data_IF_439035472095
#
_entry.id   IF_439035472095
#
_cell.length_a   1.000
_cell.length_b   1.000
_cell.length_c   1.000
_cell.angle_alpha   90.00
_cell.angle_beta   90.00
_cell.angle_gamma   90.00
#
_symmetry.space_group_name_H-M   'P 1'
#
loop_
_entity.id
_entity.type
_entity.pdbx_description
1 polymer ?
#
# COMPACT_ATOMS: atom_id res chain seq x y z
N UNK A 1 -12.80 30.24 19.60
CA UNK A 1 -13.80 29.49 18.53
C UNK A 1 -14.13 30.79 17.81
N UNK A 2 -14.60 31.84 17.84
CA UNK A 2 -14.84 33.07 17.04
C UNK A 2 -13.87 33.57 16.05
N UNK A 3 -13.22 34.24 17.20
CA UNK A 3 -11.48 34.76 16.38
C UNK A 3 -10.66 34.08 15.71
N UNK A 4 -11.04 32.51 16.01
CA UNK A 4 -10.13 31.51 14.47
C UNK A 4 -10.63 31.45 13.80
N UNK A 5 -12.21 31.44 14.06
CA UNK A 5 -13.04 31.40 12.11
C UNK A 5 -12.97 32.96 11.19
N UNK A 6 -12.60 33.84 12.38
CA UNK A 6 -12.40 35.05 11.69
C UNK A 6 -10.87 35.60 11.14
N UNK A 7 -9.95 34.77 11.70
CA UNK A 7 -8.35 34.67 11.13
C UNK A 7 -8.77 33.50 10.33
N UNK A 8 -9.35 32.62 9.81
CA UNK A 8 -9.23 31.79 9.02
C UNK A 8 -10.04 32.05 7.79
N UNK A 9 -11.36 32.62 7.56
CA UNK A 9 -11.47 33.79 6.53
C UNK A 9 -11.12 35.04 6.10
N UNK A 10 -10.04 35.52 6.87
CA UNK A 10 -8.85 36.37 7.09
C UNK A 10 -7.23 35.78 6.04
N UNK A 11 -7.33 34.79 6.11
CA UNK A 11 -6.17 33.99 5.66
C UNK A 11 -6.44 33.36 3.74
N UNK A 12 -7.57 32.72 3.99
CA UNK A 12 -8.23 32.24 3.11
C UNK A 12 -8.34 33.41 1.82
N UNK A 13 -8.94 34.90 2.21
CA UNK A 13 -9.24 36.07 1.35
C UNK A 13 -7.95 36.54 0.95
N UNK A 14 -6.74 36.63 2.20
CA UNK A 14 -4.91 36.71 1.58
C UNK A 14 -4.50 36.03 0.55
N UNK A 15 -5.04 34.57 0.42
CA UNK A 15 -4.53 33.80 -0.26
C UNK A 15 -5.19 34.18 -1.39
N UNK A 16 -6.50 34.18 -1.38
CA UNK A 16 -6.89 34.49 -3.55
C UNK A 16 -6.54 35.79 -3.80
N UNK A 17 -6.38 37.07 -2.71
CA UNK A 17 -5.44 37.65 -2.92
C UNK A 17 -3.53 38.01 -3.50
N UNK A 18 -3.25 37.08 -3.27
CA UNK A 18 -1.63 36.18 -3.49
C UNK A 18 -2.05 36.30 -5.03
N UNK A 19 -2.87 35.47 -5.81
CA UNK A 19 -3.28 35.09 -7.22
C UNK A 19 -3.11 36.39 -7.99
N UNK A 20 -3.57 37.45 -7.15
CA UNK A 20 -4.10 38.64 -8.11
C UNK A 20 -2.72 39.56 -8.52
N UNK A 21 -1.80 39.87 -7.44
CA UNK A 21 -1.11 40.93 -6.79
C UNK A 21 -0.49 40.92 -7.26
N UNK A 22 0.44 42.16 -7.83
CA UNK A 22 1.78 42.37 -8.15
C UNK A 22 3.22 42.52 -7.64
N UNK A 23 2.74 42.43 -6.54
CA UNK A 23 3.72 42.14 -5.42
C UNK A 23 3.82 41.35 -4.67
N UNK A 24 4.51 40.16 -4.68
CA UNK A 24 4.80 38.75 -3.77
C UNK A 24 5.24 39.48 -2.84
N UNK A 25 6.45 40.12 -2.00
CA UNK A 25 6.59 40.41 -0.93
C UNK A 25 5.95 41.18 -0.11
N UNK A 26 5.00 41.97 -0.04
CA UNK A 26 3.92 42.46 0.86
C UNK A 26 3.08 41.23 1.41
N UNK A 27 2.34 40.40 0.14
CA UNK A 27 1.72 39.01 0.65
C UNK A 27 2.40 38.20 1.74
N UNK A 28 3.33 37.88 1.28
CA UNK A 28 4.23 37.39 2.32
C UNK A 28 4.60 37.74 3.98
N UNK A 29 5.14 38.93 3.59
CA UNK A 29 4.78 40.22 4.98
C UNK A 29 3.46 39.71 5.91
N UNK A 30 2.20 39.91 5.17
CA UNK A 30 0.92 39.68 5.67
C UNK A 30 0.60 37.87 6.29
N UNK A 31 1.17 36.98 5.46
CA UNK A 31 0.70 35.96 5.73
C UNK A 31 1.59 35.39 6.96
N UNK A 32 3.12 35.81 6.69
CA UNK A 32 3.86 35.70 8.32
C UNK A 32 3.27 36.90 9.76
N UNK A 33 2.73 37.37 9.35
CA UNK A 33 2.05 38.48 10.17
C UNK A 33 0.78 37.65 10.97
N UNK A 34 -0.25 36.91 9.73
CA UNK A 34 -1.01 35.93 10.11
C UNK A 34 -0.71 34.57 10.59
N UNK A 35 -0.12 34.75 10.27
CA UNK A 35 0.70 32.94 11.19
C UNK A 35 1.00 33.10 12.75
N UNK A 36 2.07 34.62 12.68
CA UNK A 36 1.88 34.51 14.03
C UNK A 36 0.96 35.09 15.31
N UNK A 37 -0.02 35.59 14.48
CA UNK A 37 -1.23 35.95 15.25
C UNK A 37 -1.86 34.29 15.65
N UNK A 38 -1.50 33.45 14.69
CA UNK A 38 -2.60 32.21 14.65
C UNK A 38 -1.75 31.51 15.69
N UNK A 39 -0.54 31.55 16.04
CA UNK A 39 0.41 31.13 17.36
C UNK A 39 0.29 31.72 18.92
N UNK A 40 0.42 32.56 18.89
CA UNK A 40 -0.06 33.66 19.86
C UNK A 40 -1.39 33.43 20.44
N UNK A 41 -2.81 32.64 19.15
CA UNK A 41 -3.61 32.40 19.99
C UNK A 41 -3.70 31.21 20.62
N UNK A 42 -3.20 30.17 19.68
CA UNK A 42 -2.87 28.86 20.25
C UNK A 42 -1.95 28.99 21.68
N UNK A 43 -0.96 29.46 21.47
CA UNK A 43 -0.25 30.05 23.52
C UNK A 43 -1.38 30.14 24.32
N UNK A 44 -2.15 31.16 24.22
CA UNK A 44 -3.35 31.56 24.99
C UNK A 44 -4.43 30.13 25.16
N UNK A 45 -4.83 29.84 24.13
CA UNK A 45 -5.86 28.55 24.44
C UNK A 45 -5.24 27.59 25.26
N UNK A 46 -3.99 27.40 25.00
CA UNK A 46 -3.11 26.11 25.69
C UNK A 46 -3.07 26.62 27.30
N UNK A 47 -2.81 27.89 27.68
CA UNK A 47 -2.42 28.33 29.10
C UNK A 47 -4.34 28.24 29.24
N UNK A 48 -4.87 28.16 29.23
CA UNK A 48 -6.16 28.82 29.18
C UNK A 48 -6.99 27.55 29.89
N UNK A 49 -6.25 26.05 28.91
CA UNK A 49 -6.97 25.01 28.98
C UNK A 49 -6.11 24.08 30.40
N UNK A 50 -4.75 24.57 30.72
CA UNK A 50 -3.80 24.01 31.94
C UNK A 50 -4.28 24.81 32.52
N UNK A 51 -4.95 25.58 32.58
CA UNK A 51 -6.11 26.29 33.76
C UNK A 51 -7.16 26.13 34.20
N UNK A 52 -7.86 24.89 33.70
CA UNK A 52 -8.58 24.96 33.66
C UNK A 52 -8.87 22.91 34.46
N UNK A 53 -7.17 22.81 34.06
CA UNK A 53 -7.22 21.26 34.24
C UNK A 53 -6.27 21.47 35.95
N UNK A 54 -6.23 22.53 36.02
CA UNK A 54 -5.42 22.70 37.54
C UNK A 54 -6.73 23.32 38.82
N UNK A 55 -7.83 23.34 38.29
CA UNK A 55 -8.94 23.26 39.25
C UNK A 55 -8.96 22.40 40.32
N UNK A 56 -8.72 22.36 41.17
CA UNK A 56 -8.96 21.12 42.26
C UNK A 56 -10.72 21.13 42.59
N UNK A 57 -10.90 19.85 42.60
CA UNK A 57 -12.42 19.24 42.49
C UNK A 57 -12.49 19.74 43.74
N UNK A 58 -13.85 20.52 44.27
CA UNK A 58 -13.89 20.79 45.49
C UNK A 58 -14.63 19.13 46.50
N UNK A 59 -13.96 18.90 47.83
CA UNK A 59 -14.69 17.83 48.31
C UNK A 59 -15.49 18.37 49.17
N UNK A 60 -16.79 17.75 48.52
CA UNK A 60 -18.38 18.19 49.64
C UNK A 60 -17.89 17.45 51.05
N UNK A 61 -17.13 18.16 51.99
CA UNK A 61 -17.00 18.02 53.30
C UNK A 61 -18.35 18.25 53.93
N UNK A 62 -19.24 17.00 54.13
CA UNK A 62 -20.66 17.38 55.02
C UNK A 62 -20.38 17.38 56.73
N UNK A 63 -20.28 18.38 57.40
CA UNK A 63 -20.43 18.17 58.84
C UNK A 63 -21.30 18.26 59.17
N UNK A 64 -21.51 17.72 60.34
CA UNK A 64 -22.84 16.97 61.14
C UNK A 64 -21.77 17.43 62.84
N UNK A 65 -22.55 18.11 63.89
CA UNK A 65 -21.84 18.37 65.12
C UNK A 65 -22.16 17.59 66.73
N UNK A 66 -20.92 17.52 67.06
CA UNK A 66 -21.04 17.39 68.40
C UNK A 66 -21.85 17.45 69.27
N UNK A 67 -22.54 17.07 70.55
CA UNK A 67 -22.74 17.22 71.94
C UNK A 67 -22.19 16.23 72.89
N UNK A 68 -20.94 17.17 74.04
CA UNK A 68 -21.31 16.87 75.03
C UNK A 68 -21.18 15.74 76.22
N UNK A 69 -19.98 15.83 76.49
CA UNK A 69 -19.64 15.84 78.19
C UNK A 69 -19.74 14.06 78.58
N UNK A 70 -18.89 13.69 79.32
CA UNK A 70 -18.34 12.72 80.83
C UNK A 70 -19.20 12.15 81.30
N UNK A 71 -19.01 10.93 82.11
CA UNK A 71 -17.45 9.87 82.31
C UNK A 71 -17.73 8.66 82.83
N UNK A 72 -17.20 7.56 83.44
CA UNK A 72 -16.57 6.53 83.76
C UNK A 72 -16.29 5.22 83.25
N UNK A 73 -15.29 5.10 83.89
CA UNK A 73 -14.54 3.86 84.17
C UNK A 73 -15.52 2.14 83.64
N UNK A 74 -14.11 1.28 84.07
CA UNK A 74 -14.24 0.14 82.86
C UNK A 74 -14.48 -1.24 83.51
N UNK A 75 -14.93 -2.68 82.77
CA UNK A 75 -14.29 -3.43 82.91
C UNK A 75 -14.10 -4.91 81.36
N UNK A 76 -13.35 -5.59 81.21
CA UNK A 76 -13.35 -6.89 80.66
C UNK A 76 -14.30 -8.27 81.35
N UNK A 77 -14.39 -9.07 81.13
CA UNK A 77 -13.78 -10.03 79.78
C UNK A 77 -14.85 -10.97 79.17
N UNK A 78 -15.07 -11.76 78.00
CA UNK A 78 -15.29 -13.24 78.16
C UNK A 78 -16.55 -13.05 77.17
N UNK A 79 -16.27 -13.67 75.71
CA UNK A 79 -16.50 -15.31 75.40
C UNK A 79 -16.21 -15.41 73.86
N UNK A 80 -15.73 -16.63 73.72
CA UNK A 80 -15.38 -17.07 72.45
C UNK A 80 -16.37 -18.40 72.19
N UNK A 81 -16.73 -18.99 70.98
CA UNK A 81 -17.17 -18.96 69.75
C UNK A 81 -18.65 -19.39 69.06
N UNK A 82 -19.21 -19.96 67.90
CA UNK A 82 -18.32 -20.91 67.00
C UNK A 82 -18.13 -20.72 65.46
N UNK A 83 -17.57 -21.79 64.61
CA UNK A 83 -17.28 -21.32 63.34
C UNK A 83 -18.29 -22.02 62.45
N UNK A 84 -18.32 -21.13 61.11
CA UNK A 84 -18.38 -22.39 60.10
C UNK A 84 -17.75 -22.64 58.97
N UNK A 85 -17.51 -23.77 58.83
CA UNK A 85 -17.77 -24.87 57.60
C UNK A 85 -16.69 -23.88 56.27
N UNK A 86 -15.90 -25.42 55.89
CA UNK A 86 -14.98 -25.24 54.59
C UNK A 86 -15.86 -24.48 53.48
N UNK A 87 -15.16 -23.80 52.85
CA UNK A 87 -15.54 -23.36 51.07
C UNK A 87 -14.45 -24.65 50.24
N UNK A 88 -15.15 -25.13 49.33
CA UNK A 88 -14.74 -25.87 48.42
C UNK A 88 -13.94 -25.16 47.72
N UNK A 89 -12.78 -25.44 47.30
CA UNK A 89 -11.56 -24.29 45.99
C UNK A 89 -12.28 -25.02 44.81
N UNK A 90 -12.55 -24.64 43.74
CA UNK A 90 -12.89 -25.26 42.62
C UNK A 90 -11.30 -25.70 41.70
N UNK A 91 -11.65 -27.23 41.32
CA UNK A 91 -10.13 -27.09 40.42
C UNK A 91 -9.50 -26.13 39.15
N UNK A 92 -8.16 -25.83 39.93
CA UNK A 92 -7.24 -24.92 38.96
C UNK A 92 -7.27 -25.90 37.34
N UNK A 93 -8.47 -25.26 36.39
CA UNK A 93 -7.41 -25.09 35.16
C UNK A 93 -6.15 -25.20 35.09
N UNK A 94 -5.06 -25.79 34.78
CA UNK A 94 -3.80 -26.06 34.43
C UNK A 94 -3.96 -25.26 32.91
N UNK A 95 -3.81 -23.76 32.93
CA UNK A 95 -3.57 -23.14 31.27
C UNK A 95 -1.98 -23.86 31.69
N UNK A 96 -1.70 -24.51 30.77
CA UNK A 96 0.17 -24.26 29.75
C UNK A 96 0.05 -22.99 29.58
N UNK A 97 0.21 -21.75 30.10
CA UNK A 97 1.09 -20.42 29.80
C UNK A 97 1.82 -20.97 28.45
N UNK A 98 2.03 -21.15 26.94
CA UNK A 98 2.86 -21.16 26.46
C UNK A 98 4.35 -20.28 26.46
N UNK A 99 5.25 -20.30 26.84
CA UNK A 99 6.18 -19.26 26.99
C UNK A 99 6.32 -18.65 25.36
N UNK A 100 5.73 -16.99 25.16
CA UNK A 100 6.78 -16.57 24.13
C UNK A 100 7.49 -17.08 23.01
N UNK A 101 7.72 -17.13 22.08
CA UNK A 101 9.01 -17.53 20.91
C UNK A 101 9.62 -16.39 20.79
N UNK A 102 11.10 -16.43 21.14
CA UNK A 102 12.17 -15.26 20.72
C UNK A 102 11.96 -14.50 19.70
N UNK A 103 11.06 -15.26 18.70
CA UNK A 103 11.39 -15.03 17.37
C UNK A 103 9.98 -14.23 16.86
N UNK A 104 9.06 -14.09 17.78
CA UNK A 104 7.73 -13.22 17.42
C UNK A 104 7.89 -11.45 17.72
N UNK A 105 9.04 -11.68 18.64
CA UNK A 105 9.11 -9.44 18.76
C UNK A 105 9.74 -9.55 17.27
N UNK A 106 9.59 -8.48 17.18
CA UNK A 106 9.71 -7.48 15.81
C UNK A 106 11.40 -7.40 15.78
N UNK A 107 12.28 -7.16 14.92
CA UNK A 107 13.72 -6.98 14.24
C UNK A 107 13.53 -5.11 14.59
N UNK A 108 14.46 -5.02 15.27
CA UNK A 108 14.74 -3.22 15.60
C UNK A 108 16.16 -3.10 14.80
N UNK A 109 16.24 -1.92 14.22
CA UNK A 109 17.79 -1.59 13.49
C UNK A 109 18.02 -0.27 14.16
N UNK A 110 17.18 0.43 14.27
CA UNK A 110 16.86 1.85 14.54
C UNK A 110 16.30 2.66 13.88
N UNK A 111 15.88 1.86 12.81
CA UNK A 111 14.64 2.77 11.63
C UNK A 111 13.04 3.13 12.69
N UNK A 112 12.74 4.57 12.57
CA UNK A 112 11.97 4.93 13.18
C UNK A 112 10.76 4.00 12.70
N UNK A 113 10.56 4.13 11.12
CA UNK A 113 9.20 3.07 10.59
C UNK A 113 8.99 1.51 11.49
N UNK A 114 10.40 1.16 11.62
CA UNK A 114 10.31 -0.39 12.25
C UNK A 114 10.08 0.13 13.74
N UNK A 115 9.83 1.45 14.59
CA UNK A 115 9.66 1.31 16.11
C UNK A 115 7.74 1.49 16.43
N UNK A 116 7.22 1.62 15.33
CA UNK A 116 5.30 1.53 15.80
C UNK A 116 5.62 -0.43 16.03
N UNK A 117 5.71 -1.03 14.98
CA UNK A 117 5.79 -2.40 15.45
C UNK A 117 6.46 -3.04 16.49
N UNK A 118 7.51 -2.73 16.75
CA UNK A 118 8.42 -3.05 17.58
C UNK A 118 7.96 -3.01 19.01
N UNK A 119 7.73 -1.40 19.19
CA UNK A 119 7.03 -1.09 20.62
C UNK A 119 6.02 -1.71 20.95
N UNK A 120 4.87 -2.46 20.14
CA UNK A 120 3.80 -3.10 20.26
C UNK A 120 4.03 -4.90 19.78
N UNK A 121 4.98 -4.89 19.53
CA UNK A 121 5.65 -6.53 19.80
C UNK A 121 6.15 -6.65 21.26
N UNK A 122 6.77 -5.33 21.43
CA UNK A 122 7.10 -5.38 23.32
C UNK A 122 6.31 -5.69 23.95
N UNK A 123 5.34 -4.70 24.01
CA UNK A 123 4.03 -4.52 24.96
C UNK A 123 3.32 -6.06 24.75
N UNK A 124 2.37 -6.02 23.65
CA UNK A 124 1.73 -7.40 23.59
C UNK A 124 2.39 -8.52 23.92
N UNK A 125 3.71 -9.26 23.26
CA UNK A 125 4.27 -10.25 23.56
C UNK A 125 5.46 -10.20 24.74
N UNK A 126 5.85 -9.38 25.26
CA UNK A 126 7.29 -9.51 26.29
C UNK A 126 7.31 -9.06 27.52
N UNK A 127 5.86 -7.77 27.35
CA UNK A 127 5.79 -7.48 28.79
C UNK A 127 4.50 -8.33 29.48
N UNK A 128 4.03 -8.69 28.76
CA UNK A 128 3.12 -9.75 29.18
C UNK A 128 3.48 -11.06 29.83
N UNK A 129 4.70 -11.48 29.07
CA UNK A 129 5.17 -12.53 29.20
C UNK A 129 5.87 -13.00 31.00
N UNK A 130 5.30 -14.53 31.35
CA UNK A 130 6.28 -14.96 32.36
C UNK A 130 7.26 -14.78 32.55
N UNK A 131 8.08 -14.53 31.91
CA UNK A 131 9.52 -14.20 32.32
C UNK A 131 10.32 -13.52 33.06
N UNK A 132 11.10 -14.31 34.00
CA UNK A 132 12.27 -13.47 34.12
C UNK A 132 12.77 -12.13 33.42
N UNK A 133 12.99 -10.80 34.29
CA UNK A 133 13.05 -9.67 33.68
C UNK A 133 14.18 -9.54 32.95
N UNK A 134 15.56 -10.12 33.63
CA UNK A 134 17.02 -10.49 32.75
C UNK A 134 16.49 -11.34 31.39
N UNK A 135 16.25 -11.98 31.23
CA UNK A 135 15.57 -12.58 30.18
C UNK A 135 15.04 -11.93 29.12
N UNK A 136 14.38 -11.46 29.75
CA UNK A 136 13.25 -10.33 28.82
C UNK A 136 14.04 -9.41 28.37
N UNK A 137 15.31 -8.70 28.95
CA UNK A 137 16.54 -7.84 28.74
C UNK A 137 17.23 -8.21 27.61
N UNK A 138 17.58 -10.23 27.72
CA UNK A 138 18.29 -10.77 26.96
C UNK A 138 17.45 -10.75 25.37
N UNK A 139 16.30 -10.94 25.36
CA UNK A 139 15.72 -11.02 24.33
C UNK A 139 15.46 -9.95 23.84
N UNK A 140 15.72 -8.47 24.27
CA UNK A 140 15.77 -7.13 24.04
C UNK A 140 16.60 -7.02 23.21
N UNK A 141 18.05 -7.71 23.53
CA UNK A 141 19.29 -7.25 23.20
C UNK A 141 19.48 -8.01 21.99
N UNK A 142 18.73 -8.84 22.13
CA UNK A 142 18.33 -10.14 20.40
C UNK A 142 17.64 -9.45 19.02
N UNK A 143 16.16 -9.00 19.76
CA UNK A 143 15.89 -8.36 18.59
C UNK A 143 16.18 -6.86 18.36
N UNK A 144 17.12 -6.24 18.63
CA UNK A 144 17.52 -4.64 18.43
C UNK A 144 18.88 -4.82 17.88
N UNK A 145 19.35 -4.32 17.16
CA UNK A 145 20.38 -4.19 16.45
C UNK A 145 21.30 -2.76 16.11
N UNK A 146 22.52 -2.48 15.58
CA UNK A 146 22.52 -1.09 15.05
C UNK A 146 22.92 -0.32 15.99
N UNK A 147 22.27 1.13 16.46
CA UNK A 147 22.52 2.00 17.39
C UNK A 147 21.67 1.78 18.55
N UNK A 148 20.28 1.45 18.94
CA UNK A 148 19.77 1.15 19.57
C UNK A 148 20.37 -0.19 20.34
N UNK A 149 21.26 -1.49 19.50
CA UNK A 149 21.45 -2.33 20.35
C UNK A 149 23.03 -1.74 20.58
N UNK A 150 24.15 -0.51 20.67
CA UNK A 150 24.71 0.01 21.25
C UNK A 150 24.57 0.89 22.42
N UNK A 151 23.27 1.14 22.06
CA UNK A 151 22.73 1.97 23.54
C UNK A 151 22.31 0.99 24.51
N UNK A 152 21.94 0.10 24.29
CA UNK A 152 21.31 -1.12 25.49
C UNK A 152 22.69 -1.94 25.87
N UNK A 153 23.56 -2.49 25.11
CA UNK A 153 24.90 -2.83 25.64
C UNK A 153 25.59 -1.91 26.60
N UNK A 154 25.74 -0.61 26.73
CA UNK A 154 25.97 -0.30 28.17
C UNK A 154 25.27 -0.19 29.41
N UNK A 155 24.63 -1.37 28.98
CA UNK A 155 23.53 -1.24 30.62
C UNK A 155 24.02 -3.26 30.64
N UNK A 156 24.40 -3.40 32.15
CA UNK A 156 24.27 -4.90 32.57
C UNK A 156 23.32 -5.80 32.09
N UNK A 157 23.66 -6.40 32.69
CA UNK A 157 22.11 -8.03 32.21
C UNK A 157 21.54 -8.11 33.51
N UNK A 158 20.76 -7.40 33.92
CA UNK A 158 20.21 -7.39 35.13
C UNK A 158 18.91 -7.37 35.13
N UNK A 159 18.22 -7.30 35.88
CA UNK A 159 16.21 -7.36 36.17
C UNK A 159 15.96 -5.82 36.04
N UNK A 160 16.80 -4.96 36.41
CA UNK A 160 16.59 -3.61 36.63
C UNK A 160 16.96 -2.92 35.20
N UNK A 161 18.05 -3.23 34.41
CA UNK A 161 17.77 -3.29 33.25
C UNK A 161 16.85 -3.29 31.81
N UNK A 162 16.26 -4.23 31.85
CA UNK A 162 14.78 -4.35 31.10
C UNK A 162 14.40 -3.06 31.22
N UNK A 163 13.83 -2.72 32.12
CA UNK A 163 13.15 -1.21 32.26
C UNK A 163 13.96 0.12 31.91
N UNK A 164 15.09 0.39 32.36
CA UNK A 164 15.93 1.43 31.62
C UNK A 164 16.76 1.12 30.61
N UNK A 165 16.63 -0.03 30.28
CA UNK A 165 16.34 -0.01 28.38
C UNK A 165 15.71 0.52 27.45
N UNK A 166 14.06 -0.17 28.12
CA UNK A 166 13.13 0.52 27.49
C UNK A 166 13.07 1.39 27.74
N UNK A 167 12.97 2.62 28.62
CA UNK A 167 12.86 4.19 28.78
C UNK A 167 13.68 4.45 27.58
N UNK A 168 15.22 3.95 27.66
CA UNK A 168 16.28 5.04 26.95
C UNK A 168 15.67 4.57 25.52
N UNK A 169 15.16 3.79 25.04
CA UNK A 169 14.64 3.52 23.31
C UNK A 169 13.03 4.61 23.11
N UNK A 170 12.31 4.10 24.38
CA UNK A 170 11.24 5.37 24.41
C UNK A 170 11.63 6.57 24.37
N UNK A 171 12.59 7.12 24.48
CA UNK A 171 12.91 8.24 24.91
C UNK A 171 13.75 8.34 23.50
N UNK A 172 14.79 8.09 23.19
CA UNK A 172 15.12 8.08 21.37
C UNK A 172 14.01 8.22 20.36
N UNK A 173 13.39 6.84 20.32
CA UNK A 173 12.71 6.55 19.26
C UNK A 173 10.80 6.73 19.55
N UNK A 174 10.08 7.17 20.56
CA UNK A 174 9.15 6.55 20.55
C UNK A 174 8.94 8.76 20.28
N UNK A 175 9.21 9.35 19.36
CA UNK A 175 8.78 11.02 19.06
C UNK A 175 7.50 11.32 18.35
N UNK A 176 6.25 11.09 18.49
CA UNK A 176 5.28 11.16 17.40
C UNK A 176 5.36 11.54 16.09
N UNK A 177 5.81 13.35 16.13
CA UNK A 177 5.90 14.38 15.49
C UNK A 177 7.02 13.93 14.12
N UNK A 178 8.44 12.86 14.55
CA UNK A 178 9.19 12.20 13.61
C UNK A 178 8.66 11.16 12.81
N UNK A 179 7.89 10.55 13.81
CA UNK A 179 7.34 9.25 13.06
C UNK A 179 5.83 9.51 12.11
N UNK A 180 5.37 10.59 12.07
CA UNK A 180 4.41 11.48 11.20
C UNK A 180 5.44 11.82 9.46
N UNK A 181 6.66 12.79 10.55
CA UNK A 181 7.20 13.23 8.81
C UNK A 181 7.54 11.76 8.21
N UNK A 182 8.32 10.79 8.82
CA UNK A 182 8.73 9.55 8.41
C UNK A 182 7.49 8.79 7.66
N UNK A 183 6.52 8.59 7.90
CA UNK A 183 5.41 8.03 7.26
C UNK A 183 5.02 9.20 5.95
N UNK A 184 5.32 10.57 6.40
CA UNK A 184 5.02 11.26 5.22
C UNK A 184 5.56 10.96 4.20
N UNK A 185 6.95 11.30 4.23
CA UNK A 185 8.08 11.22 3.74
C UNK A 185 7.96 9.59 2.81
N UNK A 186 7.36 8.54 3.24
CA UNK A 186 7.31 6.95 2.41
C UNK A 186 6.02 7.46 1.61
N UNK A 187 5.02 7.62 2.47
CA UNK A 187 3.81 8.20 1.28
C UNK A 187 4.09 8.96 -0.05
N UNK A 188 4.92 10.07 0.45
CA UNK A 188 5.24 10.85 -0.91
C UNK A 188 6.17 10.33 -1.85
N UNK A 189 7.16 9.31 -1.64
CA UNK A 189 8.31 8.83 -1.73
C UNK A 189 7.96 7.16 -2.80
N UNK A 190 6.81 7.20 -2.52
CA UNK A 190 6.16 5.60 -2.96
C UNK A 190 5.93 5.43 -4.28
N UNK A 191 6.66 4.58 -4.88
CA UNK A 191 6.79 4.70 -6.03
C UNK A 191 5.37 4.65 -7.08
N UNK A 192 5.26 5.38 -8.11
CA UNK A 192 3.77 4.98 -9.10
C UNK A 192 4.12 3.77 -9.63
N UNK A 193 3.36 3.08 -9.74
CA UNK A 193 3.02 2.07 -10.39
C UNK A 193 3.01 1.87 -11.87
N UNK A 194 3.17 3.28 -12.36
CA UNK A 194 2.98 3.47 -13.63
C UNK A 194 4.24 4.26 -14.24
N UNK A 195 5.26 4.13 -13.26
CA UNK A 195 7.07 4.71 -13.61
C UNK A 195 7.68 3.82 -14.58
N UNK A 196 7.16 2.54 -15.01
CA UNK A 196 8.25 1.42 -16.49
C UNK A 196 7.18 1.69 -17.91
N UNK A 197 7.96 1.71 -18.59
CA UNK A 197 7.55 1.57 -20.06
C UNK A 197 6.64 0.37 -20.34
N UNK A 198 6.28 -0.41 -19.49
CA UNK A 198 5.54 -1.50 -19.44
C UNK A 198 4.37 -1.06 -18.61
N UNK A 199 2.85 -0.83 -18.90
CA UNK A 199 1.51 -0.90 -18.00
C UNK A 199 1.83 -1.90 -16.98
N UNK A 200 1.89 -1.31 -15.33
CA UNK A 200 1.44 -2.43 -14.29
C UNK A 200 0.64 -3.37 -14.53
N UNK A 201 0.67 -4.80 -14.00
CA UNK A 201 -0.07 -5.48 -13.13
C UNK A 201 -1.05 -5.14 -12.71
N UNK A 202 -2.64 -5.66 -12.70
CA UNK A 202 -3.57 -5.38 -11.45
C UNK A 202 -3.28 -5.44 -10.15
N UNK A 203 -2.28 -6.60 -9.96
CA UNK A 203 -1.75 -6.96 -8.64
C UNK A 203 -0.43 -5.83 -8.34
N UNK A 204 -0.34 -4.98 -9.30
CA UNK A 204 0.95 -4.23 -8.88
C UNK A 204 0.55 -3.13 -8.36
N UNK A 205 -0.63 -2.67 -8.57
CA UNK A 205 -1.96 -1.17 -8.49
C UNK A 205 -2.28 -2.25 -6.79
N UNK A 206 -3.09 -3.09 -6.94
CA UNK A 206 -3.41 -3.96 -5.70
C UNK A 206 -2.56 -3.64 -4.46
N UNK A 207 -1.71 -4.12 -4.54
CA UNK A 207 0.28 -4.33 -4.07
C UNK A 207 0.13 -2.33 -3.59
N UNK A 208 0.36 -1.61 -4.13
CA UNK A 208 0.67 -0.12 -4.33
C UNK A 208 -0.56 0.54 -3.37
N UNK A 209 -2.15 -0.18 -3.30
CA UNK A 209 -3.23 0.24 -2.33
C UNK A 209 -3.17 -0.14 -1.13
N UNK A 210 -2.59 -1.39 -0.61
CA UNK A 210 -2.58 -1.90 0.42
C UNK A 210 -1.35 -1.18 0.96
N UNK A 211 -0.22 -1.09 0.53
CA UNK A 211 1.08 -0.03 1.10
C UNK A 211 0.84 0.99 1.49
N UNK A 212 -0.26 2.10 0.39
CA UNK A 212 -0.82 3.07 0.80
C UNK A 212 -1.82 2.81 1.88
N UNK A 213 -2.42 2.07 2.05
CA UNK A 213 -3.43 2.25 3.22
C UNK A 213 -3.04 1.67 4.79
N UNK A 214 -2.01 1.27 4.40
CA UNK A 214 -0.64 0.60 5.63
C UNK A 214 0.13 1.35 6.30
N UNK A 215 0.23 2.87 5.63
CA UNK A 215 1.44 3.85 5.57
C UNK A 215 0.29 4.89 6.26
N UNK A 216 -0.91 5.35 5.75
CA UNK A 216 -2.10 6.06 6.00
C UNK A 216 -2.74 6.18 7.42
N UNK A 217 -3.23 4.66 7.74
CA UNK A 217 -3.16 4.17 8.99
C UNK A 217 -2.29 4.56 9.88
N UNK A 218 -1.15 3.81 9.66
CA UNK A 218 -0.07 4.35 10.81
C UNK A 218 -0.10 6.20 11.00
N UNK A 219 -0.25 6.40 9.90
CA UNK A 219 0.32 7.83 10.25
C UNK A 219 -1.05 8.81 10.73
N UNK A 220 -2.02 8.10 10.73
CA UNK A 220 -3.12 8.97 11.70
C UNK A 220 -3.26 8.39 12.94
N UNK A 221 -2.63 7.42 12.98
CA UNK A 221 -2.33 6.95 14.70
C UNK A 221 -1.22 8.41 15.12
N UNK A 222 -0.84 8.76 14.41
CA UNK A 222 0.11 10.04 14.72
C UNK A 222 -0.13 11.81 14.81
N UNK A 223 -0.88 11.86 13.64
CA UNK A 223 -1.68 12.72 12.67
C UNK A 223 -3.53 12.77 12.56
N UNK A 224 -3.88 12.63 13.23
CA UNK A 224 -5.55 12.60 12.79
C UNK A 224 -6.25 13.55 12.31
N UNK A 225 -5.09 14.48 11.82
CA UNK A 225 -5.52 15.39 10.49
C UNK A 225 -5.22 14.90 9.22
N UNK A 226 -4.12 14.06 9.00
CA UNK A 226 -4.08 13.07 7.92
C UNK A 226 -5.08 12.63 7.23
N UNK A 227 -6.53 12.13 7.73
CA UNK A 227 -7.54 11.64 7.19
C UNK A 227 -8.39 12.54 5.78
N UNK A 228 -8.18 13.41 6.49
CA UNK A 228 -8.91 14.87 5.99
C UNK A 228 -8.13 15.87 4.99
N UNK A 229 -6.96 15.28 5.24
CA UNK A 229 -5.65 16.13 4.33
C UNK A 229 -6.06 16.25 3.21
N UNK A 230 -6.49 16.98 2.00
CA UNK A 230 -6.66 16.76 0.58
C UNK A 230 -4.99 16.99 -0.26
N UNK A 231 -4.38 16.96 0.37
CA UNK A 231 -2.91 16.71 0.16
C UNK A 231 -2.29 15.22 -0.21
N UNK A 232 -2.85 14.05 0.95
CA UNK A 232 -3.42 12.67 0.40
C UNK A 232 -3.63 12.33 -0.72
N UNK A 233 -5.43 12.71 -0.59
CA UNK A 233 -5.90 12.48 -1.58
C UNK A 233 -5.02 12.80 -3.03
N UNK A 234 -5.03 14.09 -3.03
CA UNK A 234 -4.03 14.72 -4.63
C UNK A 234 -2.36 13.28 -4.75
N UNK A 235 -2.39 13.19 -3.73
CA UNK A 235 -0.97 12.80 -3.90
C UNK A 235 -1.29 10.73 -4.32
N UNK A 236 -2.68 10.62 -3.55
CA UNK A 236 -2.94 9.07 -4.18
C UNK A 236 -3.39 8.95 -5.18
N UNK A 237 -4.05 10.15 -5.81
CA UNK A 237 -4.73 10.36 -7.55
C UNK A 237 -3.63 9.96 -8.23
N UNK A 238 -2.71 10.79 -8.10
CA UNK A 238 -1.19 10.86 -9.30
C UNK A 238 -0.42 9.66 -9.03
N UNK A 239 -0.56 8.72 -8.11
CA UNK A 239 0.15 7.46 -8.22
C UNK A 239 -0.49 6.34 -9.34
N UNK A 240 -1.88 6.89 -9.25
CA UNK A 240 -2.54 5.77 -10.07
C UNK A 240 -3.67 6.73 -11.77
N UNK A 241 -3.35 5.41 -12.49
CA UNK A 241 -3.83 5.65 -13.54
C UNK A 241 -5.06 6.99 -13.79
N UNK A 242 -4.92 7.92 -15.01
CA UNK A 242 -6.05 8.68 -14.74
C UNK A 242 -7.65 7.75 -15.29
N UNK A 243 -7.56 6.41 -16.04
CA UNK A 243 -8.39 6.05 -16.14
C UNK A 243 -9.46 5.12 -14.92
N UNK A 244 -8.38 4.70 -13.87
CA UNK A 244 -9.09 4.34 -12.57
C UNK A 244 -9.64 5.39 -11.97
N UNK A 245 -9.05 6.85 -11.18
CA UNK A 245 -9.43 8.01 -10.49
C UNK A 245 -10.93 8.28 -11.83
N UNK A 246 -10.59 8.44 -12.72
CA UNK A 246 -11.95 8.78 -13.70
C UNK A 246 -13.25 8.11 -12.80
N UNK A 247 -13.08 6.89 -12.59
CA UNK A 247 -14.60 6.20 -12.16
C UNK A 247 -14.73 6.10 -10.79
N UNK A 248 -13.96 7.03 -9.92
CA UNK A 248 -13.89 7.11 -8.36
C UNK A 248 -14.42 8.92 -7.98
N UNK A 249 -15.46 9.09 -8.56
CA UNK A 249 -15.59 11.06 -8.47
C UNK A 249 -15.78 11.39 -7.38
N UNK A 250 -16.60 10.04 -6.23
CA UNK A 250 -17.13 9.97 -5.11
C UNK A 250 -16.15 10.32 -4.22
N UNK A 251 -14.93 9.88 -4.21
CA UNK A 251 -14.06 9.70 -3.23
C UNK A 251 -13.80 11.06 -2.48
N UNK A 252 -13.72 11.21 -1.66
CA UNK A 252 -13.69 12.56 -0.74
C UNK A 252 -12.28 12.51 0.33
N UNK A 253 -12.32 11.26 0.63
CA UNK A 253 -10.87 11.37 1.23
C UNK A 253 -10.02 10.01 0.81
N UNK A 254 -8.53 10.43 1.72
CA UNK A 254 -7.90 9.17 0.75
C UNK A 254 -7.90 8.07 1.33
N UNK A 255 -8.64 7.72 2.68
CA UNK A 255 -8.87 6.57 3.06
C UNK A 255 -10.15 6.09 2.20
N UNK A 256 -11.52 6.65 1.53
CA UNK A 256 -12.26 6.41 0.83
C UNK A 256 -12.10 5.83 -0.36
N UNK A 257 -10.74 6.87 -1.06
CA UNK A 257 -10.60 6.38 -2.90
C UNK A 257 -9.62 5.47 -2.38
N UNK A 258 -8.67 5.06 -1.91
CA UNK A 258 -8.24 3.51 -1.43
C UNK A 258 -9.28 2.16 -1.81
N UNK A 259 -9.72 2.59 -0.48
CA UNK A 259 -10.92 1.29 -0.59
C UNK A 259 -11.52 1.44 -1.91
N UNK A 260 -11.89 3.14 -2.54
CA UNK A 260 -12.77 2.51 -3.86
C UNK A 260 -12.28 1.87 -4.93
N UNK A 261 -10.57 2.20 -4.90
CA UNK A 261 -9.88 1.77 -5.99
C UNK A 261 -9.24 0.47 -5.40
N UNK A 262 -9.33 -0.35 -4.21
CA UNK A 262 -9.52 -1.61 -3.82
C UNK A 262 -10.37 -2.62 -4.60
N UNK A 263 -11.65 -1.87 -4.45
CA UNK A 263 -12.88 -2.42 -5.07
C UNK A 263 -12.82 -2.60 -6.37
N UNK A 264 -12.32 -1.62 -7.20
CA UNK A 264 -12.19 -1.63 -8.58
C UNK A 264 -11.79 -2.67 -9.14
N UNK A 265 -10.07 -2.78 -8.19
CA UNK A 265 -9.11 -3.14 -8.81
C UNK A 265 -9.60 -4.93 -8.86
N UNK A 266 -10.03 -5.13 -7.67
CA UNK A 266 -10.52 -6.70 -7.55
C UNK A 266 -11.62 -7.16 -8.30
N UNK A 267 -12.39 -6.36 -8.56
CA UNK A 267 -14.04 -6.76 -9.98
C UNK A 267 -12.97 -6.33 -10.89
N UNK A 268 -11.75 -5.70 -11.29
CA UNK A 268 -11.58 -5.91 -12.54
C UNK A 268 -10.65 -7.18 -12.81
N UNK A 269 -10.02 -8.00 -11.43
CA UNK A 269 -9.56 -9.19 -11.52
C UNK A 269 -10.09 -10.01 -11.71
N UNK A 270 -11.68 -10.31 -10.61
CA UNK A 270 -12.49 -11.33 -11.05
C UNK A 270 -12.74 -11.62 -12.25
N UNK A 271 -13.07 -10.71 -13.37
CA UNK A 271 -13.93 -10.42 -14.33
C UNK A 271 -12.47 -11.40 -15.28
N UNK A 272 -11.46 -10.93 -15.27
CA UNK A 272 -10.06 -11.42 -15.79
C UNK A 272 -9.99 -12.65 -15.83
N UNK A 273 -10.70 -13.22 -14.57
CA UNK A 273 -10.28 -14.50 -13.85
C UNK A 273 -11.66 -15.72 -14.50
N UNK A 274 -12.66 -14.63 -15.04
CA UNK A 274 -14.00 -15.41 -15.28
C UNK A 274 -13.43 -15.73 -16.94
N UNK A 275 -12.90 -14.58 -17.48
CA UNK A 275 -12.83 -14.47 -18.93
C UNK A 275 -11.85 -15.42 -19.06
N UNK A 276 -10.96 -16.27 -18.04
CA UNK A 276 -10.14 -17.20 -18.24
C UNK A 276 -10.05 -18.46 -18.14
N UNK A 277 -11.36 -18.76 -17.18
CA UNK A 277 -11.71 -19.80 -17.08
C UNK A 277 -12.67 -20.13 -17.77
N UNK A 278 -13.40 -18.99 -18.81
CA UNK A 278 -14.17 -20.11 -20.11
C UNK A 278 -13.53 -20.38 -20.89
N UNK A 279 -12.33 -20.08 -21.47
CA UNK A 279 -11.34 -20.10 -22.02
C UNK A 279 -10.57 -21.75 -22.15
N UNK A 280 -10.12 -21.83 -20.82
CA UNK A 280 -9.88 -22.95 -20.43
C UNK A 280 -11.02 -24.68 -19.91
N UNK A 281 -12.31 -24.24 -19.94
CA UNK A 281 -13.07 -24.96 -20.01
C UNK A 281 -13.65 -25.45 -21.39
N UNK A 282 -13.25 -24.63 -22.08
CA UNK A 282 -13.35 -24.94 -23.98
C UNK A 282 -12.31 -25.68 -24.30
N UNK A 283 -11.11 -26.10 -23.50
CA UNK A 283 -10.12 -26.69 -24.20
C UNK A 283 -9.88 -27.99 -23.58
N UNK A 284 -10.81 -28.49 -22.96
CA UNK A 284 -11.17 -30.20 -22.32
C UNK A 284 -12.02 -31.00 -23.12
N UNK A 285 -12.21 -31.14 -23.87
CA UNK A 285 -13.66 -32.04 -24.19
C UNK A 285 -12.76 -32.45 -25.83
N UNK A 286 -12.03 -33.06 -25.95
CA UNK A 286 -11.63 -34.31 -27.10
C UNK A 286 -10.18 -34.85 -26.72
N UNK A 287 -9.96 -35.70 -25.84
CA UNK A 287 -9.28 -36.80 -26.54
C UNK A 287 -9.29 -37.72 -25.18
N UNK A 288 -9.94 -39.07 -26.25
CA UNK A 288 -9.59 -40.41 -25.34
C UNK A 288 -11.32 -41.21 -25.76
N UNK A 289 -11.12 -42.29 -27.18
CA UNK A 289 -10.89 -43.56 -27.15
C UNK A 289 -10.11 -43.61 -28.19
N UNK A 290 -8.95 -43.81 -28.86
CA UNK A 290 -8.77 -44.95 -29.96
C UNK A 290 -8.89 -46.47 -29.62
N UNK A 291 -9.71 -47.32 -30.22
CA UNK A 291 -9.49 -48.73 -30.84
C UNK A 291 -11.10 -48.98 -31.51
N UNK A 292 -11.06 -50.22 -32.72
CA UNK A 292 -11.14 -49.71 -33.94
C UNK A 292 -12.62 -50.51 -34.42
N UNK A 293 -12.95 -50.15 -35.43
CA UNK A 293 -13.93 -50.94 -36.53
C UNK A 293 -15.13 -50.33 -37.02
N UNK A 294 -15.04 -49.99 -38.17
CA UNK A 294 -16.44 -50.14 -39.25
C UNK A 294 -17.66 -50.20 -38.97
N UNK A 295 -18.46 -48.88 -39.49
CA UNK A 295 -18.77 -48.87 -40.98
C UNK A 295 -19.28 -47.89 -41.44
N UNK A 296 -19.12 -47.66 -42.65
CA UNK A 296 -19.60 -46.63 -43.68
C UNK A 296 -21.24 -47.01 -44.04
N UNK A 297 -21.78 -46.14 -45.05
CA UNK A 297 -21.70 -44.32 -45.73
C UNK A 297 -23.06 -43.72 -45.19
N UNK A 298 -22.90 -42.88 -45.31
CA UNK A 298 -24.08 -41.87 -45.95
C UNK A 298 -24.02 -40.56 -45.42
N UNK A 299 -24.60 -39.44 -45.85
CA UNK A 299 -24.03 -38.88 -46.92
C UNK A 299 -24.59 -37.13 -47.13
N UNK A 300 -24.16 -36.08 -47.35
CA UNK A 300 -24.96 -34.92 -48.02
C UNK A 300 -25.17 -34.00 -46.79
N UNK A 301 -25.23 -32.97 -46.58
CA UNK A 301 -24.99 -31.85 -47.52
C UNK A 301 -24.54 -30.43 -47.12
N UNK A 302 -23.86 -29.54 -47.82
CA UNK A 302 -23.97 -28.53 -47.31
C UNK A 302 -24.96 -27.73 -47.67
N UNK A 303 -25.32 -26.75 -46.79
CA UNK A 303 -25.91 -25.24 -46.87
C UNK A 303 -25.73 -23.97 -46.01
N UNK A 304 -24.46 -23.00 -46.46
CA UNK A 304 -24.73 -22.13 -46.37
C UNK A 304 -25.16 -21.48 -46.12
N UNK A 305 -25.98 -20.50 -44.71
CA UNK A 305 -26.34 -18.88 -45.12
C UNK A 305 -25.56 -18.21 -44.16
N UNK A 306 -25.31 -16.63 -45.25
CA UNK A 306 -24.87 -15.70 -44.81
C UNK A 306 -25.20 -14.88 -43.50
N UNK A 307 -25.34 -14.38 -42.51
CA UNK A 307 -25.78 -13.09 -42.48
C UNK A 307 -24.69 -11.79 -42.31
N UNK A 308 -24.80 -10.59 -42.63
CA UNK A 308 -23.69 -9.45 -42.86
C UNK A 308 -24.60 -8.28 -42.17
N UNK A 309 -23.51 -7.40 -41.11
CA UNK A 309 -24.16 -6.28 -41.13
C UNK A 309 -23.05 -5.79 -40.16
N UNK A 310 -21.89 -5.45 -40.08
CA UNK A 310 -21.30 -3.38 -40.52
C UNK A 310 -22.53 -2.48 -39.63
N UNK A 311 -20.63 -1.69 -38.90
CA UNK A 311 -21.23 -0.17 -38.69
C UNK A 311 -20.78 0.02 -36.91
N UNK A 312 -19.83 0.30 -36.91
CA UNK A 312 -18.96 1.69 -37.06
C UNK A 312 -17.72 1.70 -36.34
N UNK A 313 -16.57 2.26 -36.47
CA UNK A 313 -15.38 2.74 -36.31
C UNK A 313 -15.15 3.20 -34.90
N UNK A 314 -14.09 3.08 -34.06
CA UNK A 314 -13.46 3.60 -32.92
C UNK A 314 -11.94 2.81 -32.40
N UNK A 315 -10.97 2.60 -33.22
CA UNK A 315 -9.42 2.71 -32.80
C UNK A 315 -9.18 1.43 -31.86
N UNK A 316 -9.49 0.08 -32.86
CA UNK A 316 -9.35 -1.17 -31.81
C UNK A 316 -8.19 -1.57 -32.29
N UNK A 317 -7.05 -1.01 -30.58
CA UNK A 317 -6.22 -1.27 -30.32
C UNK A 317 -5.58 -3.25 -30.88
N UNK A 318 -5.07 -3.34 -32.20
CA UNK A 318 -4.48 -4.56 -32.64
C UNK A 318 -4.16 -5.22 -31.52
N UNK A 319 -4.96 -6.34 -31.62
CA UNK A 319 -4.39 -7.72 -30.42
C UNK A 319 -3.95 -8.70 -31.53
N UNK A 320 -2.47 -8.69 -31.49
CA UNK A 320 -1.34 -9.82 -31.65
C UNK A 320 -1.81 -10.79 -32.94
N UNK A 321 -2.23 -10.20 -34.22
CA UNK A 321 -2.14 -10.87 -35.19
C UNK A 321 -1.21 -10.39 -35.91
N UNK A 322 -0.40 -11.31 -36.71
CA UNK A 322 0.82 -10.67 -37.48
C UNK A 322 0.53 -9.98 -38.67
N UNK A 323 1.50 -9.19 -38.94
CA UNK A 323 0.78 -7.89 -39.32
C UNK A 323 1.80 -8.18 -40.93
N UNK A 324 2.54 -9.12 -40.90
CA UNK A 324 2.78 -9.51 -42.30
C UNK A 324 1.78 -10.03 -42.77
N UNK A 325 0.98 -11.35 -42.64
CA UNK A 325 -0.07 -11.90 -42.99
C UNK A 325 -1.11 -11.60 -43.42
N UNK A 326 -1.88 -11.72 -44.49
CA UNK A 326 -3.35 -11.37 -44.39
C UNK A 326 -4.24 -11.48 -43.14
N UNK A 327 -5.23 -10.77 -43.23
CA UNK A 327 -5.61 -11.27 -41.67
C UNK A 327 -6.60 -12.11 -41.38
N UNK A 328 -6.80 -12.67 -42.65
CA UNK A 328 -7.91 -14.33 -42.80
C UNK A 328 -6.84 -14.98 -42.95
N UNK A 329 -5.80 -15.59 -42.62
CA UNK A 329 -4.89 -16.71 -43.06
C UNK A 329 -5.06 -17.96 -41.79
N UNK A 330 -5.44 -18.86 -41.67
CA UNK A 330 -5.74 -20.21 -40.43
C UNK A 330 -4.64 -20.80 -40.86
N UNK A 331 -3.77 -21.05 -39.49
CA UNK A 331 -4.50 -20.47 -38.26
C UNK A 331 -3.73 -19.08 -38.14
N UNK A 332 -4.74 -18.50 -36.99
CA UNK A 332 -3.81 -16.99 -36.63
C UNK A 332 -2.98 -17.71 -36.21
N UNK A 333 -1.66 -16.27 -35.90
CA UNK A 333 -0.20 -16.50 -35.57
C UNK A 333 0.38 -14.83 -35.41
N UNK A 334 1.33 -15.21 -34.50
CA UNK A 334 2.11 -13.27 -34.40
C UNK A 334 2.99 -13.24 -35.16
N UNK A 335 3.96 -12.54 -35.25
CA UNK A 335 4.67 -12.17 -35.95
C UNK A 335 6.31 -13.16 -35.47
N UNK A 336 6.12 -13.23 -34.33
CA UNK A 336 7.20 -14.39 -33.75
C UNK A 336 7.08 -15.43 -34.45
N UNK A 337 5.90 -15.99 -34.88
CA UNK A 337 5.08 -17.47 -35.24
C UNK A 337 4.69 -17.36 -36.72
N UNK A 338 5.29 -16.75 -37.48
CA UNK A 338 4.88 -16.08 -39.02
C UNK A 338 5.38 -17.29 -39.80
N UNK A 339 4.44 -18.41 -40.60
CA UNK A 339 5.02 -19.45 -41.17
C UNK A 339 5.74 -18.96 -42.78
N UNK A 340 5.81 -17.27 -42.95
CA UNK A 340 6.85 -16.78 -44.20
C UNK A 340 8.11 -17.03 -43.81
N UNK A 341 8.68 -17.36 -44.95
CA UNK A 341 10.32 -17.44 -45.04
C UNK A 341 10.74 -16.02 -44.28
N UNK A 342 11.87 -16.13 -43.64
CA UNK A 342 12.60 -14.66 -43.42
C UNK A 342 12.61 -13.24 -44.72
N UNK A 343 12.65 -13.92 -45.99
CA UNK A 343 12.84 -12.52 -47.19
C UNK A 343 11.19 -12.55 -47.55
N UNK A 344 10.61 -13.41 -47.63
CA UNK A 344 9.31 -13.66 -47.71
C UNK A 344 8.42 -12.61 -46.54
N UNK A 345 8.61 -12.55 -45.20
CA UNK A 345 8.73 -11.59 -43.87
C UNK A 345 9.19 -10.04 -44.18
N UNK A 346 10.50 -9.93 -44.70
CA UNK A 346 11.00 -8.64 -45.15
C UNK A 346 10.49 -7.94 -45.88
N UNK A 347 10.02 -8.57 -47.27
CA UNK A 347 9.47 -8.18 -48.61
C UNK A 347 8.03 -7.65 -48.10
N UNK A 348 7.47 -8.89 -46.99
CA UNK A 348 5.95 -8.18 -46.83
C UNK A 348 5.66 -6.64 -45.91
N UNK A 349 6.83 -6.86 -45.52
CA UNK A 349 7.21 -5.81 -44.46
C UNK A 349 7.50 -4.29 -45.00
N UNK A 350 8.68 -4.35 -45.96
CA UNK A 350 8.39 -3.34 -47.16
C UNK A 350 6.95 -3.13 -48.04
N UNK A 351 6.64 -4.20 -48.32
CA UNK A 351 5.16 -4.02 -49.47
C UNK A 351 4.34 -3.09 -48.36
N UNK A 352 4.19 -3.17 -47.16
CA UNK A 352 3.23 -2.80 -46.31
C UNK A 352 3.65 -1.65 -45.52
N UNK A 353 4.84 -1.23 -46.06
CA UNK A 353 5.74 -0.16 -45.58
C UNK A 353 5.42 0.10 -43.99
N UNK A 354 6.03 -1.16 -42.72
CA UNK A 354 6.27 -1.08 -41.67
C UNK A 354 7.48 -1.01 -40.98
N UNK A 355 7.44 -0.18 -39.90
CA UNK A 355 8.75 0.01 -39.31
C UNK A 355 9.74 -1.65 -39.12
N UNK A 356 10.62 -1.98 -39.80
CA UNK A 356 11.33 -3.00 -39.70
C UNK A 356 11.85 -3.46 -38.35
N UNK A 357 11.96 -2.74 -37.12
CA UNK A 357 12.07 -2.98 -35.85
C UNK A 357 10.72 -3.02 -34.97
N UNK A 358 9.44 -2.64 -35.00
CA UNK A 358 8.54 -3.18 -34.63
C UNK A 358 7.10 -3.62 -35.25
N UNK A 359 7.28 -3.66 -36.55
CA UNK A 359 6.26 -3.70 -37.70
C UNK A 359 5.01 -3.00 -37.47
N UNK A 360 5.18 -1.81 -37.07
CA UNK A 360 3.92 -0.89 -37.32
C UNK A 360 4.03 -0.03 -38.73
N UNK A 361 2.90 0.34 -38.70
CA UNK A 361 2.84 1.21 -40.02
C UNK A 361 3.27 3.00 -39.40
N UNK A 362 3.40 3.15 -38.69
CA UNK A 362 3.40 4.66 -38.37
C UNK A 362 4.69 5.31 -37.93
N UNK A 363 5.83 4.40 -38.34
CA UNK A 363 7.08 5.02 -38.62
C UNK A 363 8.31 4.40 -39.21
N UNK A 364 9.24 4.92 -39.58
CA UNK A 364 10.28 4.12 -39.96
C UNK A 364 11.72 3.41 -39.10
N UNK A 365 12.09 2.44 -39.00
CA UNK A 365 13.65 1.73 -38.27
C UNK A 365 14.16 2.91 -37.49
N UNK A 366 14.26 4.44 -38.41
CA UNK A 366 15.49 4.93 -37.64
C UNK A 366 14.32 6.16 -36.77
N UNK A 367 13.40 6.06 -36.58
CA UNK A 367 12.37 7.30 -36.12
C UNK A 367 11.63 5.60 -34.82
N UNK A 368 12.42 4.82 -34.69
CA UNK A 368 11.00 3.75 -33.84
C UNK A 368 11.58 4.25 -32.42
N UNK A 369 10.39 4.00 -31.18
CA UNK A 369 10.93 4.30 -29.96
C UNK A 369 11.32 3.30 -29.36
N UNK A 370 11.13 2.22 -30.07
CA UNK A 370 11.47 0.79 -29.61
C UNK A 370 13.04 0.58 -29.53
N UNK A 371 13.68 0.29 -28.15
CA UNK A 371 14.81 0.13 -27.91
C UNK A 371 15.17 -1.51 -28.53
N UNK A 372 14.38 -2.30 -28.90
CA UNK A 372 14.35 -3.58 -29.38
C UNK A 372 15.79 -3.48 -30.36
N UNK A 373 16.84 -4.57 -30.14
CA UNK A 373 17.05 -5.19 -31.08
C UNK A 373 17.30 -6.42 -31.42
N UNK A 374 17.63 -6.81 -32.80
CA UNK A 374 17.81 -8.11 -33.00
C UNK A 374 18.38 -9.04 -32.35
N UNK A 375 17.88 -10.36 -31.64
CA UNK A 375 18.63 -10.85 -31.00
C UNK A 375 19.70 -11.65 -31.64
N UNK A 376 19.35 -11.60 -32.66
CA UNK A 376 21.19 -12.40 -33.56
C UNK A 376 21.88 -11.41 -33.81
N UNK A 377 21.73 -10.30 -34.59
CA UNK A 377 22.96 -9.58 -35.06
C UNK A 377 22.78 -7.98 -34.10
N UNK A 378 22.12 -7.70 -33.04
CA UNK A 378 21.97 -6.58 -32.64
C UNK A 378 21.68 -5.59 -33.07
N UNK A 379 21.27 -5.27 -34.18
CA UNK A 379 20.68 -4.29 -35.60
C UNK A 379 19.23 -3.78 -34.79
N UNK A 380 19.35 -2.51 -35.10
CA UNK A 380 17.68 -2.31 -35.06
C UNK A 380 16.42 -2.86 -35.69
N UNK A 381 16.73 -3.94 -36.16
CA UNK A 381 15.35 -5.10 -36.69
C UNK A 381 14.48 -5.96 -35.76
N UNK A 382 13.25 -6.23 -35.94
CA UNK A 382 12.63 -7.49 -35.31
C UNK A 382 13.48 -8.38 -35.45
N UNK A 383 13.46 -9.54 -34.86
CA UNK A 383 14.67 -11.17 -34.79
C UNK A 383 13.79 -11.41 -35.86
N UNK A 384 12.20 -11.84 -36.48
CA UNK A 384 11.91 -12.25 -37.16
C UNK A 384 11.95 -12.38 -38.68
N UNK A 385 12.48 -11.00 -38.80
CA UNK A 385 12.82 -10.22 -39.94
C UNK A 385 14.40 -10.75 -40.62
N UNK A 386 15.21 -11.05 -39.88
CA UNK A 386 16.75 -11.19 -39.95
C UNK A 386 17.10 -12.50 -41.27
N UNK A 387 17.36 -11.59 -41.91
CA UNK A 387 18.24 -12.55 -42.82
C UNK A 387 19.46 -12.92 -42.79
N UNK A 388 20.13 -14.30 -42.28
CA UNK A 388 21.71 -14.37 -42.38
C UNK A 388 22.16 -14.25 -43.53
N UNK A 389 23.29 -13.61 -43.99
CA UNK A 389 24.03 -13.52 -45.57
C UNK A 389 24.94 -15.01 -45.27
N UNK A 390 24.69 -15.74 -44.85
CA UNK A 390 25.64 -17.16 -44.84
C UNK A 390 24.89 -18.04 -45.45
N UNK A 391 23.60 -17.85 -46.35
CA UNK A 391 22.40 -18.80 -47.06
C UNK A 391 22.36 -17.98 -48.31
N UNK A 392 22.89 -17.29 -48.73
CA UNK A 392 22.88 -16.55 -49.94
C UNK A 392 23.79 -17.59 -51.35
N UNK A 393 22.56 -18.05 -51.72
CA UNK A 393 23.54 -18.84 -53.46
C UNK A 393 23.77 -17.59 -54.20
N UNK A 394 24.80 -17.42 -54.12
CA UNK A 394 25.94 -16.60 -55.11
C UNK A 394 25.24 -16.58 -56.51
N UNK A 395 24.13 -15.85 -57.44
CA UNK A 395 24.49 -15.17 -58.44
C UNK A 395 23.69 -13.89 -58.92
N UNK A 396 23.94 -12.88 -59.47
CA UNK A 396 25.44 -12.97 -60.44
C UNK A 396 25.41 -11.50 -60.65
N UNK A 397 26.52 -11.12 -60.78
CA UNK A 397 27.08 -9.60 -61.48
C UNK A 397 26.82 -10.26 -62.92
N UNK A 398 26.70 -9.36 -63.99
CA UNK A 398 27.09 -9.17 -65.54
C UNK A 398 26.09 -7.73 -65.60
#
# INVERSE_FOLDING_TARGET
>A
MRQMKHLDHSWEASLETFHTNKDPMQVLERIEENWSKIEQLQARLQIEFDSYQSQPTGSLRRTTPTPATSPSRPATPTSAPPLPTATETPPATIYVQQNPNPSEIAKFDGNYLQWPAFNESIHNILDPAPLPLQQKFSWLLKATSGRPKLALDTLPIEAASYQKGLQLLRQEYDRPTILADCFRDQILQSKAAHSSNTEPRTDDYIALVHSLQALLHRLQQYDQTAENSPIYTQIIKRKFPKRLIAKLTNATTANSLLDSLKQLLLAEKDLNLLHNADGAATQHIKHGFNAPVRHSPRSNNWTSHHNSQSGTSGAARHRKLCPLCPPNQSPAHTIWNCPLDPRQRNEAAKQKKLCKNCCYDSHNTWECPSSFKCKTCQRPHHTALHIDFATAPSAHSH
#
